data_IF_733195691531
#
_entry.id   IF_733195691531
#
_cell.length_a   1.000
_cell.length_b   1.000
_cell.length_c   1.000
_cell.angle_alpha   90.00
_cell.angle_beta   90.00
_cell.angle_gamma   90.00
#
_symmetry.space_group_name_H-M   'P 1'
#
loop_
_entity.id
_entity.type
_entity.pdbx_description
1 polymer ?
#
# COMPACT_ATOMS: atom_id res chain seq x y z
N UNK A 1 -20.52 -1.13 -21.05
CA UNK A 1 -20.00 -0.48 -20.29
C UNK A 1 -19.90 -0.94 -19.24
N UNK A 2 -18.45 -0.66 -18.55
CA UNK A 2 -17.36 -1.62 -17.17
C UNK A 2 -18.53 -1.18 -16.17
N UNK A 3 -18.55 -1.87 -15.24
CA UNK A 3 -19.06 -1.82 -14.21
C UNK A 3 -18.36 -2.68 -13.17
N UNK A 4 -17.38 -3.64 -13.63
CA UNK A 4 -16.48 -3.67 -12.29
C UNK A 4 -15.32 -3.85 -12.27
N UNK A 5 -14.95 -2.81 -10.67
CA UNK A 5 -13.74 -2.44 -10.86
C UNK A 5 -13.53 -2.81 -9.54
N UNK A 6 -11.86 -3.41 -9.48
CA UNK A 6 -11.37 -3.84 -8.65
C UNK A 6 -9.88 -3.14 -8.33
N UNK A 7 -9.50 -3.63 -6.78
CA UNK A 7 -7.72 -2.18 -6.68
C UNK A 7 -7.01 -3.65 -6.33
N UNK A 8 -5.51 -3.12 -6.31
CA UNK A 8 -4.78 -3.99 -5.88
C UNK A 8 -4.00 -3.05 -5.15
N UNK A 9 -3.15 -3.69 -3.76
CA UNK A 9 -2.23 -2.81 -3.22
C UNK A 9 -1.48 -3.92 -2.58
N UNK A 10 -0.37 -3.28 -2.70
CA UNK A 10 0.73 -4.05 -2.46
C UNK A 10 1.75 -4.35 -1.87
N UNK A 11 0.98 -3.63 -0.28
CA UNK A 11 1.67 -3.42 0.76
C UNK A 11 2.75 -2.61 0.93
N UNK A 12 2.37 -1.42 0.88
CA UNK A 12 3.77 -0.66 1.22
C UNK A 12 3.58 0.85 2.47
N UNK A 13 4.94 1.01 2.93
CA UNK A 13 4.79 2.13 3.77
C UNK A 13 4.82 2.95 2.88
N UNK A 14 4.98 4.66 3.24
CA UNK A 14 5.09 5.75 3.23
C UNK A 14 6.44 6.03 2.94
N UNK A 15 7.27 6.56 1.94
CA UNK A 15 8.43 6.62 1.64
C UNK A 15 8.61 8.00 1.90
N UNK A 16 9.86 8.11 2.79
CA UNK A 16 10.47 9.42 3.35
C UNK A 16 11.59 9.83 1.96
N UNK A 17 11.79 10.43 2.32
CA UNK A 17 13.39 11.35 1.84
C UNK A 17 13.83 10.86 -0.07
N UNK A 18 12.80 10.68 -0.85
CA UNK A 18 12.35 10.36 -1.91
C UNK A 18 13.00 11.16 -3.24
N UNK A 19 13.22 10.63 -3.94
CA UNK A 19 14.21 11.32 -5.38
C UNK A 19 15.43 11.32 -5.61
N UNK A 20 15.75 12.20 -6.78
CA UNK A 20 17.37 11.51 -6.98
C UNK A 20 18.28 12.38 -5.40
N UNK A 21 17.61 13.17 -4.95
CA UNK A 21 18.77 13.45 -3.96
C UNK A 21 18.61 12.81 -2.77
N UNK A 22 17.15 11.49 -2.76
CA UNK A 22 17.03 11.11 -1.55
C UNK A 22 17.60 10.05 -1.48
N UNK A 23 17.55 9.55 0.19
CA UNK A 23 18.39 8.18 0.43
C UNK A 23 17.93 6.97 -0.48
N UNK A 24 19.28 6.49 -1.23
CA UNK A 24 19.63 5.25 -1.67
C UNK A 24 18.54 4.29 -1.16
N UNK A 25 18.39 3.38 -1.97
CA UNK A 25 17.14 2.20 -1.52
C UNK A 25 17.84 1.39 -0.53
N UNK A 26 19.10 0.91 -1.15
CA UNK A 26 20.13 0.00 -0.62
C UNK A 26 20.34 0.50 1.49
N UNK A 27 20.40 1.90 1.05
CA UNK A 27 20.54 2.72 2.56
C UNK A 27 18.74 2.56 3.30
N UNK A 28 18.12 2.45 2.63
CA UNK A 28 17.07 2.50 3.65
C UNK A 28 17.08 1.52 4.71
N UNK A 29 16.08 1.88 5.80
CA UNK A 29 16.19 1.21 7.13
C UNK A 29 14.99 1.60 7.75
N UNK A 30 14.08 0.90 8.03
CA UNK A 30 12.75 1.25 9.10
C UNK A 30 12.95 0.57 10.18
N UNK A 31 12.09 1.02 11.13
CA UNK A 31 12.21 0.05 12.39
C UNK A 31 10.80 -0.64 11.85
N UNK A 32 10.37 -1.73 12.80
CA UNK A 32 9.24 -2.83 12.52
C UNK A 32 7.88 -1.67 12.45
N UNK A 33 7.85 -0.85 13.66
CA UNK A 33 6.57 -0.09 13.73
C UNK A 33 6.12 0.77 12.73
N UNK A 34 7.24 1.24 12.04
CA UNK A 34 6.75 1.62 10.65
C UNK A 34 6.29 0.80 9.51
N UNK A 35 7.11 -0.67 9.67
CA UNK A 35 6.73 -1.75 8.59
C UNK A 35 5.61 -1.81 8.88
N UNK A 36 4.85 -1.86 9.95
CA UNK A 36 3.84 -2.48 10.69
C UNK A 36 2.37 -1.56 10.01
N UNK A 37 2.82 -0.58 9.62
CA UNK A 37 1.53 0.24 9.32
C UNK A 37 0.97 0.50 8.02
N UNK A 38 1.24 -0.74 7.15
CA UNK A 38 0.61 -1.53 6.06
C UNK A 38 -0.55 -2.31 6.42
N UNK A 39 -1.20 -2.70 7.66
CA UNK A 39 -1.71 -3.15 7.96
C UNK A 39 -3.00 -2.51 8.49
N UNK A 40 -2.64 -1.48 8.71
CA UNK A 40 -3.44 0.08 9.16
C UNK A 40 -4.49 0.38 7.74
N UNK A 41 -3.37 0.87 6.77
CA UNK A 41 -3.16 1.40 5.66
C UNK A 41 -4.47 0.37 4.84
N UNK A 42 -3.87 -1.05 4.79
CA UNK A 42 -4.61 -2.41 4.02
C UNK A 42 -6.35 -2.23 4.73
N UNK A 43 -6.44 -2.04 5.73
CA UNK A 43 -8.05 -1.63 6.26
C UNK A 43 -8.58 -0.67 6.34
N UNK A 44 -8.43 0.29 6.08
CA UNK A 44 -8.01 2.01 5.71
C UNK A 44 -8.90 1.75 3.93
N UNK A 45 -7.88 1.32 3.05
CA UNK A 45 -8.27 0.83 1.59
C UNK A 45 -9.67 -0.16 1.71
N UNK A 46 -9.46 -1.35 2.23
CA UNK A 46 -10.64 -2.54 2.16
C UNK A 46 -12.12 -1.12 2.71
N UNK A 47 -12.04 -0.68 3.19
CA UNK A 47 -13.28 0.20 3.90
C UNK A 47 -13.36 1.17 2.88
N UNK A 48 -12.27 1.95 2.78
CA UNK A 48 -13.25 2.80 0.90
C UNK A 48 -13.34 2.19 -0.50
N UNK A 49 -12.72 0.99 -0.61
CA UNK A 49 -13.18 0.27 -1.55
C UNK A 49 -14.98 -0.29 -1.49
N UNK A 50 -15.02 -0.91 -0.38
CA UNK A 50 -16.93 -1.24 0.02
C UNK A 50 -17.53 0.44 -0.36
N UNK A 51 -16.98 1.38 0.48
CA UNK A 51 -17.96 2.40 0.52
C UNK A 51 -18.24 2.99 -1.56
N UNK A 52 -16.88 3.24 -2.04
CA UNK A 52 -16.91 3.44 -3.32
C UNK A 52 -17.27 2.16 -4.40
N UNK A 53 -17.75 1.12 -3.51
CA UNK A 53 -18.37 -0.01 -4.94
C UNK A 53 -17.90 -1.26 -5.77
N UNK A 54 -15.99 -0.30 -5.15
CA UNK A 54 -15.40 -1.76 -5.93
C UNK A 54 -15.99 -3.24 -5.24
N UNK A 55 -15.78 -3.94 -6.27
CA UNK A 55 -15.98 -5.73 -5.94
C UNK A 55 -14.81 -6.33 -5.44
N UNK A 56 -13.42 -5.76 -5.54
CA UNK A 56 -12.60 -6.86 -5.41
C UNK A 56 -11.18 -6.15 -4.82
N UNK A 57 -10.94 -6.15 -4.03
CA UNK A 57 -9.49 -5.73 -3.03
C UNK A 57 -8.51 -6.85 -3.34
N UNK A 58 -7.46 -6.94 -4.19
CA UNK A 58 -6.11 -7.79 -4.31
C UNK A 58 -4.85 -7.49 -3.01
N UNK A 59 -4.21 -8.18 -2.65
CA UNK A 59 -3.19 -8.36 -1.92
C UNK A 59 -2.16 -8.89 -2.61
N UNK A 60 -0.90 -8.64 -2.63
CA UNK A 60 0.09 -9.16 -2.74
C UNK A 60 0.65 -9.96 -2.11
N UNK A 61 1.53 -11.27 -2.16
CA UNK A 61 2.59 -11.89 -1.60
C UNK A 61 4.13 -11.69 -1.92
N UNK A 62 5.10 -11.02 -1.75
CA UNK A 62 6.39 -11.49 -2.23
C UNK A 62 7.30 -12.05 -1.48
N UNK A 63 7.87 -12.99 -1.67
CA UNK A 63 9.10 -13.84 -0.76
C UNK A 63 10.89 -13.18 -1.15
#
# INVERSE_FOLDING_TARGET
MITRFSTLYVGHIELENCGLSGTPADDRRYPNERLVEVFDTTITLARVADELGYETLWLAEHH
#
